data_IF_403017488664
#
_entry.id   IF_403017488664
#
_cell.length_a   1.000
_cell.length_b   1.000
_cell.length_c   1.000
_cell.angle_alpha   90.00
_cell.angle_beta   90.00
_cell.angle_gamma   90.00
#
_symmetry.space_group_name_H-M   'P 1'
#
loop_
_entity.id
_entity.type
_entity.pdbx_description
1 polymer ?
#
# COMPACT_ATOMS: atom_id res chain seq x y z
N UNK A 1 9.80 -11.42 -12.04
CA UNK A 1 8.86 -11.84 -11.10
C UNK A 1 9.40 -12.68 -10.35
N UNK A 2 9.36 -12.90 -8.99
CA UNK A 2 9.81 -14.10 -7.93
C UNK A 2 8.96 -15.20 -8.40
N UNK A 3 9.26 -16.91 -8.61
CA UNK A 3 9.11 -17.66 -8.20
C UNK A 3 8.55 -18.28 -7.05
N UNK A 4 7.14 -18.23 -6.89
CA UNK A 4 6.61 -19.17 -5.33
C UNK A 4 5.01 -18.19 -5.36
N UNK A 5 4.93 -18.03 -4.05
CA UNK A 5 3.47 -17.50 -3.36
C UNK A 5 4.27 -15.39 -3.17
N UNK A 6 3.72 -14.79 -3.49
CA UNK A 6 4.18 -13.44 -3.45
C UNK A 6 3.53 -12.51 -2.28
N UNK A 7 4.32 -12.14 -1.01
CA UNK A 7 3.43 -11.60 -0.06
C UNK A 7 3.34 -10.23 -0.12
N UNK A 8 2.76 -9.46 0.14
CA UNK A 8 2.94 -8.05 -0.36
C UNK A 8 2.04 -7.47 1.24
N UNK A 9 2.88 -6.15 2.17
CA UNK A 9 2.15 -6.08 3.48
C UNK A 9 0.74 -4.56 2.97
N UNK A 10 0.21 -4.76 3.83
CA UNK A 10 -0.70 -3.33 3.47
C UNK A 10 -0.42 -2.27 3.38
N UNK A 11 -0.29 -1.62 2.10
CA UNK A 11 0.01 -0.15 2.09
C UNK A 11 1.36 -0.18 1.24
N UNK A 12 1.71 -1.41 0.87
CA UNK A 12 3.14 -1.48 -0.37
C UNK A 12 3.24 -0.70 -1.65
N UNK A 13 1.65 -0.80 -1.69
CA UNK A 13 1.09 -0.01 -2.96
C UNK A 13 0.75 1.05 -2.80
N UNK A 14 0.93 1.62 -2.33
CA UNK A 14 1.26 3.51 -2.37
C UNK A 14 1.68 4.06 -1.37
N UNK A 15 3.06 3.24 -0.79
CA UNK A 15 3.93 3.95 -0.03
C UNK A 15 3.99 3.78 1.47
N UNK A 16 2.83 3.11 1.67
CA UNK A 16 2.90 3.40 3.21
C UNK A 16 3.81 3.48 4.08
N UNK A 17 4.37 4.31 4.74
CA UNK A 17 5.40 4.53 6.08
C UNK A 17 5.16 4.69 7.32
N UNK A 18 5.87 3.85 8.49
CA UNK A 18 5.85 4.09 9.97
C UNK A 18 6.84 5.12 10.52
N UNK A 19 7.49 5.59 9.46
CA UNK A 19 8.37 6.89 9.64
C UNK A 19 9.70 6.60 10.69
N UNK A 20 10.46 5.10 9.39
CA UNK A 20 11.51 4.38 10.39
C UNK A 20 10.88 3.58 12.17
N UNK A 21 9.80 3.64 12.09
CA UNK A 21 9.32 2.81 13.25
C UNK A 21 9.95 1.29 12.75
N UNK A 22 10.00 0.05 13.24
CA UNK A 22 10.28 -1.15 12.54
C UNK A 22 9.48 -2.01 13.77
N UNK A 23 8.46 -1.69 14.34
CA UNK A 23 7.56 -2.36 15.51
C UNK A 23 6.70 -1.47 16.35
N UNK A 24 5.08 -1.88 15.38
CA UNK A 24 3.86 -0.71 15.86
C UNK A 24 2.59 -1.64 16.71
N UNK A 25 3.34 -2.78 17.16
CA UNK A 25 2.55 -4.33 17.48
C UNK A 25 1.92 -3.34 18.93
N UNK A 26 2.10 -2.64 19.35
CA UNK A 26 1.09 -1.85 20.37
C UNK A 26 1.07 -0.38 20.31
N UNK A 27 0.94 -0.10 18.96
CA UNK A 27 0.51 1.55 18.60
C UNK A 27 -0.97 1.53 18.03
N UNK A 28 -1.88 2.06 18.35
CA UNK A 28 -3.01 2.43 18.16
C UNK A 28 -3.18 4.15 18.19
N UNK A 29 -2.59 4.19 16.37
CA UNK A 29 -2.12 5.80 16.07
C UNK A 29 -1.76 6.01 14.85
N UNK A 30 -1.64 6.98 14.32
CA UNK A 30 -1.57 7.63 12.85
C UNK A 30 -0.38 6.79 12.00
N UNK A 31 0.43 6.68 12.78
CA UNK A 31 1.78 5.84 12.49
C UNK A 31 1.27 3.99 12.07
N UNK A 32 0.30 3.71 12.86
CA UNK A 32 -0.35 1.82 12.11
C UNK A 32 -1.13 2.31 11.38
N UNK A 33 -2.02 2.97 11.55
CA UNK A 33 -3.47 3.15 10.69
C UNK A 33 -3.31 3.36 9.03
N UNK A 34 -4.09 2.65 8.43
CA UNK A 34 -3.75 2.89 7.15
C UNK A 34 -4.81 3.45 6.28
N UNK A 35 -4.67 4.65 5.81
CA UNK A 35 -5.28 5.83 5.25
C UNK A 35 -5.33 5.33 3.62
N UNK A 36 -6.58 4.52 3.47
CA UNK A 36 -7.03 4.19 1.80
C UNK A 36 -7.02 5.42 1.07
N UNK A 37 -6.54 5.19 0.10
CA UNK A 37 -7.06 6.62 -1.12
C UNK A 37 -8.62 6.43 -1.03
N UNK A 38 -9.23 7.81 -1.47
CA UNK A 38 -10.84 7.61 -1.44
C UNK A 38 -11.47 6.48 -2.10
N UNK A 39 -12.91 6.30 -1.31
CA UNK A 39 -13.99 5.89 -1.52
C UNK A 39 -15.16 6.54 -2.05
N UNK A 40 -15.81 7.21 -2.66
CA UNK A 40 -16.35 7.90 -3.02
C UNK A 40 -17.17 9.23 -2.11
N UNK A 41 -16.97 8.52 -0.73
CA UNK A 41 -18.18 9.31 0.34
C UNK A 41 -17.49 10.51 1.26
N UNK A 42 -16.50 10.86 0.77
CA UNK A 42 -15.71 12.33 1.00
C UNK A 42 -14.71 12.38 2.30
N UNK A 43 -14.75 10.63 3.39
CA UNK A 43 -13.98 11.16 4.26
C UNK A 43 -12.57 10.37 4.34
N UNK A 44 -12.08 11.52 3.66
CA UNK A 44 -10.54 11.53 3.42
C UNK A 44 -10.08 11.24 4.48
N UNK A 45 -8.67 10.60 4.74
CA UNK A 45 -7.51 10.25 5.80
C UNK A 45 -6.44 11.58 5.15
N UNK A 46 -6.15 12.01 5.64
CA UNK A 46 -4.92 12.69 5.32
C UNK A 46 -3.88 11.92 3.94
N UNK A 47 -3.89 12.67 2.95
CA UNK A 47 -3.32 12.08 1.85
C UNK A 47 -1.35 11.93 1.93
N UNK A 48 -0.65 11.08 2.48
CA UNK A 48 0.40 10.46 1.94
C UNK A 48 0.93 10.68 0.57
N UNK A 49 1.80 11.54 0.07
CA UNK A 49 2.33 12.08 -1.14
C UNK A 49 1.89 11.79 -2.46
N UNK A 50 1.97 12.54 -3.16
CA UNK A 50 0.99 12.72 -4.61
C UNK A 50 1.45 11.21 -5.21
N UNK A 51 2.52 10.52 -5.24
CA UNK A 51 2.66 9.62 -5.85
C UNK A 51 2.26 7.92 -5.34
N UNK A 52 1.42 7.85 -4.27
CA UNK A 52 0.72 6.69 -4.27
C UNK A 52 0.00 5.99 -5.12
N UNK A 53 -0.94 7.15 -6.31
CA UNK A 53 -1.71 6.78 -6.98
C UNK A 53 -1.02 6.22 -7.89
N UNK A 54 0.13 5.86 -8.55
CA UNK A 54 1.27 5.67 -9.35
C UNK A 54 1.65 4.42 -9.06
N UNK A 55 1.84 3.99 -7.90
CA UNK A 55 2.32 3.23 -7.03
C UNK A 55 1.35 1.74 -7.30
N UNK A 56 0.62 2.35 -6.87
CA UNK A 56 -1.05 1.42 -6.94
C UNK A 56 -1.16 0.75 -8.57
N UNK A 57 -0.88 2.14 -9.33
CA UNK A 57 -0.99 1.23 -10.73
C UNK A 57 0.20 0.87 -11.62
N UNK A 58 1.54 0.80 -11.10
CA UNK A 58 2.16 0.10 -11.24
C UNK A 58 2.22 -1.60 -10.31
N UNK A 59 1.71 -1.34 -9.12
CA UNK A 59 1.60 -2.85 -8.46
C UNK A 59 0.52 -3.98 -9.43
N UNK A 60 -1.06 -3.16 -9.46
CA UNK A 60 -1.56 -3.62 -10.32
C UNK A 60 -1.45 -4.09 -11.62
N UNK A 61 -0.45 -3.13 -12.53
CA UNK A 61 0.43 -4.20 -13.67
C UNK A 61 1.03 -4.70 -13.38
N UNK A 62 1.95 -5.22 -12.51
CA UNK A 62 3.10 -6.27 -11.85
C UNK A 62 1.78 -7.42 -11.56
N UNK A 63 0.60 -7.25 -10.46
CA UNK A 63 -0.39 -8.86 -10.64
C UNK A 63 -0.08 -8.93 -11.81
N UNK A 64 -1.42 -8.12 -12.59
CA UNK A 64 -1.70 -8.67 -14.13
C UNK A 64 -0.60 -9.26 -14.85
N UNK A 65 1.04 -8.44 -14.96
CA UNK A 65 1.58 -9.55 -15.31
C UNK A 65 2.21 -10.80 -15.11
N UNK A 66 2.15 -10.76 -13.55
CA UNK A 66 2.44 -12.38 -12.81
C UNK A 66 1.28 -13.34 -13.20
N UNK A 67 -0.40 -13.05 -13.54
CA UNK A 67 -0.84 -14.00 -13.23
C UNK A 67 -1.29 -13.99 -15.34
N UNK A 68 -1.08 -13.37 -15.64
CA UNK A 68 -1.18 -13.26 -17.23
C UNK A 68 0.40 -14.33 -18.05
N UNK A 69 1.49 -14.31 -17.42
CA UNK A 69 2.67 -15.01 -17.53
C UNK A 69 3.28 -16.44 -16.50
N UNK A 70 2.53 -17.35 -16.23
CA UNK A 70 2.88 -18.05 -15.49
C UNK A 70 4.53 -18.76 -15.39
#
# INVERSE_FOLDING_TARGET
LSQGVPMLSHGDEFARTQRGNNNAYCQDSEISWVHWPEEADGRAGPREPEDGQSLLEFTRAMVWLRRDHP
#
